data_IF_581219510252
#
_entry.id   IF_581219510252
#
_cell.length_a   1.000
_cell.length_b   1.000
_cell.length_c   1.000
_cell.angle_alpha   90.00
_cell.angle_beta   90.00
_cell.angle_gamma   90.00
#
_symmetry.space_group_name_H-M   'P 1'
#
loop_
_entity.id
_entity.type
_entity.pdbx_description
1 polymer ?
#
# COMPACT_ATOMS: atom_id res chain seq x y z
N UNK A 1 -7.76 -10.07 -7.72
CA UNK A 1 -7.77 -9.84 -9.44
C UNK A 1 -6.99 -10.81 -9.88
N UNK A 2 -7.41 -11.16 -10.90
CA UNK A 2 -6.70 -12.63 -12.06
C UNK A 2 -6.23 -12.13 -13.39
N UNK A 3 -4.92 -12.82 -13.77
CA UNK A 3 -4.48 -12.78 -14.94
C UNK A 3 -4.52 -13.80 -15.39
N UNK A 4 -4.97 -13.38 -16.82
CA UNK A 4 -4.95 -14.84 -18.16
C UNK A 4 -3.99 -14.38 -18.82
N UNK A 5 -2.66 -15.05 -19.69
CA UNK A 5 -2.38 -14.65 -20.59
C UNK A 5 -1.80 -15.21 -21.69
N UNK A 6 -1.74 -14.94 -22.73
CA UNK A 6 -0.54 -15.75 -24.38
C UNK A 6 0.68 -15.92 -24.02
N UNK A 7 1.04 -15.42 -23.08
CA UNK A 7 2.73 -15.35 -23.14
C UNK A 7 3.44 -16.79 -22.61
N UNK A 8 4.59 -17.19 -23.02
CA UNK A 8 5.31 -18.13 -22.75
C UNK A 8 5.16 -17.97 -21.14
N UNK A 9 4.94 -19.09 -20.69
CA UNK A 9 4.57 -19.68 -19.02
C UNK A 9 5.36 -18.66 -18.03
N UNK A 10 7.06 -18.69 -18.17
CA UNK A 10 8.17 -17.90 -17.58
C UNK A 10 8.21 -16.18 -17.35
N UNK A 11 7.21 -16.00 -18.34
CA UNK A 11 7.19 -14.57 -18.57
C UNK A 11 5.66 -14.57 -18.07
N UNK A 12 4.59 -15.20 -18.27
CA UNK A 12 3.52 -15.06 -17.24
C UNK A 12 3.73 -15.16 -15.58
N UNK A 13 4.66 -15.88 -15.18
CA UNK A 13 4.86 -16.36 -13.59
C UNK A 13 5.51 -15.19 -13.44
N UNK A 14 6.24 -14.79 -14.27
CA UNK A 14 7.36 -13.37 -13.59
C UNK A 14 6.11 -11.92 -13.26
N UNK A 15 5.46 -12.25 -14.32
CA UNK A 15 4.45 -10.64 -14.29
C UNK A 15 3.09 -10.94 -13.10
N UNK A 16 3.05 -12.56 -12.94
CA UNK A 16 2.01 -12.31 -11.83
C UNK A 16 2.79 -12.47 -10.40
N UNK A 17 3.80 -12.95 -10.75
CA UNK A 17 4.45 -12.52 -9.13
C UNK A 17 4.96 -11.08 -8.50
N UNK A 18 4.97 -10.39 -9.88
CA UNK A 18 5.65 -9.21 -9.35
C UNK A 18 4.43 -7.61 -9.43
N UNK A 19 2.98 -8.67 -10.06
CA UNK A 19 1.96 -7.55 -9.90
C UNK A 19 1.26 -7.66 -8.57
N UNK A 20 1.15 -9.23 -8.43
CA UNK A 20 0.21 -10.42 -7.28
C UNK A 20 -1.01 -10.84 -7.14
N UNK A 21 -1.18 -11.07 -8.95
CA UNK A 21 -2.32 -11.31 -9.91
C UNK A 21 -1.68 -12.90 -9.32
N UNK A 22 -3.21 -13.37 -9.33
CA UNK A 22 -3.77 -14.89 -9.77
C UNK A 22 -3.41 -15.17 -11.29
N UNK A 23 -2.42 -16.71 -11.64
CA UNK A 23 -3.06 -16.73 -12.99
C UNK A 23 -4.30 -17.73 -12.76
N UNK A 24 -4.86 -17.72 -14.11
CA UNK A 24 -6.09 -18.39 -14.50
C UNK A 24 -6.05 -19.05 -15.62
N UNK A 25 -6.42 -19.87 -16.52
CA UNK A 25 -7.13 -20.11 -17.78
C UNK A 25 -8.19 -19.70 -18.03
N UNK A 26 -9.20 -19.29 -17.61
CA UNK A 26 -10.55 -19.17 -17.65
C UNK A 26 -10.72 -17.64 -18.11
N UNK A 27 -10.35 -17.35 -19.26
CA UNK A 27 -10.39 -15.56 -19.70
C UNK A 27 -11.75 -15.36 -20.03
N UNK A 28 -12.95 -15.65 -19.33
CA UNK A 28 -14.22 -15.10 -19.55
C UNK A 28 -15.15 -14.86 -18.43
N UNK A 29 -13.89 -14.82 -17.07
CA UNK A 29 -13.95 -14.54 -15.85
C UNK A 29 -14.50 -12.81 -15.64
N UNK A 30 -15.51 -12.38 -14.71
CA UNK A 30 -15.15 -11.09 -14.80
C UNK A 30 -14.15 -10.45 -14.06
N UNK A 31 -13.89 -9.17 -14.74
CA UNK A 31 -12.62 -8.17 -13.89
C UNK A 31 -11.36 -8.78 -13.94
N UNK A 32 -10.86 -9.88 -14.95
CA UNK A 32 -9.62 -10.31 -15.58
C UNK A 32 -8.86 -9.59 -15.94
N UNK A 33 -7.56 -8.92 -16.05
CA UNK A 33 -6.52 -8.60 -16.80
C UNK A 33 -5.70 -9.75 -18.18
N UNK A 34 -6.17 -8.85 -19.06
CA UNK A 34 -5.87 -10.03 -20.15
C UNK A 34 -4.89 -9.76 -20.95
N UNK A 35 -3.93 -10.68 -21.01
CA UNK A 35 -2.63 -10.38 -22.32
C UNK A 35 -2.85 -10.95 -23.36
N UNK A 36 -2.96 -10.32 -24.58
CA UNK A 36 -3.38 -11.53 -25.54
C UNK A 36 -2.01 -10.71 -27.03
N UNK A 37 -1.55 -12.09 -27.79
CA UNK A 37 -0.33 -11.77 -28.37
C UNK A 37 -1.12 -12.10 -30.12
N UNK A 38 -0.69 -11.20 -30.92
CA UNK A 38 -0.73 -11.61 -32.75
C UNK A 38 0.27 -12.89 -32.54
N UNK A 39 -0.46 -13.95 -33.24
CA UNK A 39 0.00 -15.23 -33.54
C UNK A 39 1.20 -15.18 -34.73
N UNK A 40 2.35 -15.55 -33.81
CA UNK A 40 3.66 -15.66 -34.50
C UNK A 40 3.90 -17.67 -34.41
N UNK A 41 5.19 -17.27 -34.49
CA UNK A 41 6.39 -19.21 -34.77
C UNK A 41 6.01 -19.67 -33.51
N UNK A 42 5.69 -19.10 -32.37
CA UNK A 42 5.78 -19.73 -31.09
C UNK A 42 4.39 -19.46 -30.19
N UNK A 43 3.37 -19.24 -30.85
CA UNK A 43 1.76 -19.41 -30.46
C UNK A 43 0.80 -18.05 -31.18
N UNK A 44 -0.07 -17.44 -29.92
CA UNK A 44 -0.85 -16.30 -30.22
C UNK A 44 -1.94 -16.58 -30.95
N UNK A 45 -2.85 -15.47 -31.70
CA UNK A 45 -4.34 -15.75 -32.41
C UNK A 45 -4.30 -14.88 -33.40
N UNK A 46 -5.00 -15.09 -34.17
CA UNK A 46 -4.85 -14.26 -36.01
C UNK A 46 -6.05 -13.16 -35.54
N UNK A 47 -7.13 -13.00 -34.47
CA UNK A 47 -8.14 -12.01 -34.33
C UNK A 47 -7.95 -11.56 -32.82
N UNK A 48 -7.27 -10.39 -32.15
CA UNK A 48 -7.73 -10.26 -31.14
C UNK A 48 -9.14 -10.44 -30.36
N UNK A 49 -10.14 -10.12 -31.12
CA UNK A 49 -11.42 -10.03 -30.35
C UNK A 49 -12.20 -11.48 -29.96
N UNK A 50 -11.53 -12.48 -30.06
CA UNK A 50 -11.88 -13.84 -30.03
C UNK A 50 -12.01 -13.93 -27.98
N UNK A 51 -10.54 -12.63 -27.35
CA UNK A 51 -10.36 -13.37 -26.18
C UNK A 51 -10.13 -11.71 -25.25
N UNK A 52 -11.83 -10.78 -26.17
CA UNK A 52 -11.68 -9.00 -25.03
C UNK A 52 -12.99 -9.39 -24.73
N UNK A 53 -13.09 -9.68 -23.29
CA UNK A 53 -14.20 -10.06 -22.34
C UNK A 53 -14.33 -8.51 -21.80
N UNK A 54 -13.39 -7.68 -21.66
CA UNK A 54 -13.23 -6.01 -21.03
C UNK A 54 -11.96 -5.60 -21.79
N UNK A 55 -12.39 -5.13 -22.77
CA UNK A 55 -11.13 -4.56 -23.61
C UNK A 55 -10.62 -3.48 -22.80
N UNK A 56 -11.12 -2.69 -21.95
CA UNK A 56 -10.38 -1.52 -21.47
C UNK A 56 -9.10 -2.52 -20.35
N UNK A 57 -9.43 -3.43 -20.15
CA UNK A 57 -8.87 -4.12 -19.00
C UNK A 57 -7.97 -5.57 -20.24
N UNK A 58 -7.68 -5.25 -21.39
CA UNK A 58 -6.62 -6.13 -21.88
C UNK A 58 -5.05 -5.08 -22.84
N UNK A 59 -4.42 -5.93 -22.73
CA UNK A 59 -3.02 -5.53 -22.86
C UNK A 59 -3.09 -6.70 -24.34
N UNK A 60 -2.66 -5.65 -25.17
CA UNK A 60 -2.72 -6.33 -26.95
C UNK A 60 -1.35 -6.33 -27.17
N UNK A 61 -0.46 -7.37 -27.63
CA UNK A 61 0.70 -7.32 -27.80
C UNK A 61 0.66 -7.32 -30.05
N UNK A 62 0.77 -6.17 -30.65
CA UNK A 62 0.44 -6.71 -31.90
C UNK A 62 2.06 -6.57 -32.88
N UNK A 63 2.78 -7.12 -32.01
CA UNK A 63 4.08 -7.17 -32.67
C UNK A 63 4.58 -5.86 -33.55
N UNK A 64 5.11 -6.39 -34.75
CA UNK A 64 5.80 -5.40 -35.31
C UNK A 64 4.88 -4.52 -36.38
N UNK A 65 5.21 -3.14 -36.40
CA UNK A 65 4.07 -2.31 -37.24
C UNK A 65 4.36 -2.22 -38.39
N UNK A 66 4.40 -3.73 -39.27
CA UNK A 66 3.82 -3.86 -40.41
C UNK A 66 2.83 -3.78 -40.71
N UNK A 67 1.89 -4.10 -41.91
CA UNK A 67 0.50 -4.43 -42.56
C UNK A 67 -0.37 -5.65 -41.66
N UNK A 68 0.56 -6.41 -41.19
CA UNK A 68 -0.16 -7.62 -40.02
C UNK A 68 -0.60 -6.71 -38.77
N UNK A 69 0.40 -6.16 -38.32
CA UNK A 69 0.12 -5.78 -37.27
C UNK A 69 -0.12 -4.13 -36.41
N UNK A 70 -0.64 -3.39 -37.46
CA UNK A 70 -1.21 -2.18 -37.89
C UNK A 70 -2.58 -2.92 -38.26
N UNK A 71 -2.92 -4.19 -39.12
CA UNK A 71 -4.15 -4.37 -38.94
C UNK A 71 -4.79 -5.06 -37.95
N UNK A 72 -4.08 -5.71 -36.71
CA UNK A 72 -4.41 -6.31 -35.80
C UNK A 72 -4.26 -5.51 -34.72
N UNK A 73 -3.60 -4.34 -34.37
CA UNK A 73 -3.99 -3.20 -33.64
C UNK A 73 -5.21 -2.59 -33.65
N UNK A 74 -5.77 -2.14 -35.14
CA UNK A 74 -7.09 -1.34 -35.53
C UNK A 74 -7.75 -2.30 -35.31
N UNK A 75 -7.93 -3.74 -35.43
CA UNK A 75 -8.78 -4.60 -34.53
C UNK A 75 -9.06 -4.54 -33.10
N UNK A 76 -8.01 -4.77 -32.37
CA UNK A 76 -8.70 -4.50 -31.20
C UNK A 76 -8.62 -3.07 -30.74
N UNK A 77 -8.34 -2.16 -31.50
CA UNK A 77 -8.60 -0.59 -30.87
C UNK A 77 -10.61 -0.24 -31.69
N UNK A 78 -10.67 -1.17 -32.75
CA UNK A 78 -12.15 -1.31 -33.13
C UNK A 78 -13.22 -1.60 -31.72
N UNK A 79 -12.34 -3.06 -31.46
CA UNK A 79 -13.18 -3.77 -30.31
C UNK A 79 -12.93 -2.96 -28.92
N UNK A 80 -12.81 -1.87 -28.80
CA UNK A 80 -12.79 -0.73 -27.62
C UNK A 80 -11.36 -0.98 -26.37
N UNK A 81 -10.32 -1.53 -26.91
CA UNK A 81 -9.06 -1.63 -26.63
C UNK A 81 -8.12 -0.50 -26.38
N UNK A 82 -7.88 -0.25 -25.49
CA UNK A 82 -7.06 1.75 -25.46
C UNK A 82 -5.81 1.95 -26.30
N UNK A 83 -5.67 2.58 -27.03
CA UNK A 83 -4.47 2.41 -28.04
C UNK A 83 -3.07 2.33 -26.91
N UNK A 84 -3.11 2.87 -25.24
CA UNK A 84 -1.81 2.75 -25.17
C UNK A 84 -1.81 1.54 -24.00
N UNK A 85 -2.87 0.47 -24.92
CA UNK A 85 -2.85 -0.83 -24.22
C UNK A 85 -2.33 -1.69 -25.11
N UNK A 86 -1.85 -0.87 -26.13
CA UNK A 86 -1.71 -1.87 -27.83
C UNK A 86 0.58 -1.82 -27.75
N UNK A 87 0.77 -2.35 -27.54
CA UNK A 87 2.11 -2.76 -27.88
C UNK A 87 2.72 -3.09 -30.05
N UNK A 88 3.22 -2.24 -29.99
CA UNK A 88 3.66 -2.45 -31.53
C UNK A 88 5.62 -1.95 -31.17
N UNK A 89 5.64 -3.05 -31.49
CA UNK A 89 7.38 -3.51 -31.34
C UNK A 89 8.06 -3.73 -32.73
N UNK A 90 8.83 -2.19 -32.78
CA UNK A 90 9.97 -2.01 -33.84
C UNK A 90 10.78 -3.50 -34.20
N UNK A 91 11.44 -3.83 -35.62
CA UNK A 91 11.92 -4.96 -36.17
C UNK A 91 13.18 -4.86 -34.94
N UNK A 92 13.29 -6.24 -34.39
CA UNK A 92 14.54 -6.48 -33.62
C UNK A 92 14.60 -5.57 -32.00
N UNK A 93 13.49 -5.17 -31.66
CA UNK A 93 12.99 -4.87 -30.76
C UNK A 93 12.45 -5.70 -29.47
N UNK A 94 12.87 -6.22 -28.84
CA UNK A 94 12.18 -7.41 -27.24
C UNK A 94 11.23 -6.15 -26.76
N UNK A 95 9.98 -7.31 -26.23
CA UNK A 95 8.99 -6.82 -25.46
C UNK A 95 9.79 -6.43 -24.12
N UNK A 96 9.72 -5.66 -23.23
CA UNK A 96 9.59 -5.18 -22.12
C UNK A 96 8.98 -6.02 -20.89
N UNK A 97 9.50 -7.00 -20.29
CA UNK A 97 8.45 -7.52 -19.21
C UNK A 97 7.78 -6.54 -18.50
N UNK A 98 9.14 -5.61 -17.86
CA UNK A 98 8.91 -4.47 -16.97
C UNK A 98 7.87 -3.63 -17.66
N UNK A 99 7.54 -3.41 -18.76
CA UNK A 99 6.41 -2.45 -19.78
C UNK A 99 5.03 -2.41 -19.28
N UNK A 100 4.90 -4.43 -19.29
CA UNK A 100 3.86 -5.23 -19.12
C UNK A 100 3.61 -4.69 -17.49
N UNK A 101 4.34 -5.12 -16.86
CA UNK A 101 3.95 -4.82 -15.56
C UNK A 101 3.45 -3.69 -15.14
N UNK A 102 4.46 -2.42 -15.46
CA UNK A 102 3.77 -1.46 -15.21
C UNK A 102 2.32 -0.99 -16.06
N UNK A 103 2.08 -1.44 -17.22
CA UNK A 103 0.91 -1.04 -17.55
C UNK A 103 -0.54 -2.32 -16.49
N UNK A 104 -0.01 -3.30 -16.19
CA UNK A 104 -0.95 -4.02 -15.83
C UNK A 104 -1.04 -3.23 -14.58
N UNK A 105 -0.47 -2.49 -14.01
CA UNK A 105 -0.40 -1.65 -12.69
C UNK A 105 -1.20 -0.62 -12.41
N UNK A 106 -1.22 0.09 -14.14
CA UNK A 106 -2.01 1.07 -14.53
C UNK A 106 -3.58 0.35 -14.27
N UNK A 107 -3.90 -0.67 -14.96
CA UNK A 107 -4.88 -1.04 -15.24
C UNK A 107 -5.94 -1.42 -13.91
N UNK A 108 -4.95 -2.24 -13.11
CA UNK A 108 -5.64 -2.09 -12.24
C UNK A 108 -6.07 -1.11 -10.90
N UNK A 109 -5.20 0.24 -10.83
CA UNK A 109 -5.36 1.52 -10.36
C UNK A 109 -7.10 2.14 -11.31
N UNK A 110 -6.90 2.00 -12.69
CA UNK A 110 -8.12 2.09 -12.66
C UNK A 110 -9.30 1.28 -12.86
N UNK A 111 -9.76 0.42 -12.18
CA UNK A 111 -10.33 -0.58 -12.43
C UNK A 111 -10.59 -0.34 -10.97
N UNK A 112 -9.61 -0.25 -10.20
CA UNK A 112 -10.03 0.09 -8.42
C UNK A 112 -10.50 1.50 -8.44
N UNK A 113 -10.24 2.38 -9.03
CA UNK A 113 -10.82 3.89 -9.09
C UNK A 113 -12.22 3.75 -9.35
N UNK A 114 -12.72 3.26 -10.45
CA UNK A 114 -14.12 2.91 -11.43
C UNK A 114 -15.43 2.65 -10.63
N UNK A 115 -14.48 1.53 -9.52
CA UNK A 115 -15.60 0.47 -8.57
C UNK A 115 -16.32 1.31 -7.31
N UNK A 116 -15.38 2.59 -7.63
CA UNK A 116 -15.79 3.98 -6.34
C UNK A 116 -16.71 4.70 -6.56
N UNK A 117 -16.74 4.37 -8.59
CA UNK A 117 -17.94 5.61 -8.89
C UNK A 117 -19.05 5.05 -9.42
N UNK A 118 -19.69 3.81 -9.08
CA UNK A 118 -20.86 3.20 -9.21
C UNK A 118 -22.32 3.66 -7.95
N UNK A 119 -21.72 3.84 -7.15
CA UNK A 119 -22.91 4.59 -5.84
C UNK A 119 -23.45 5.87 -6.69
N UNK A 120 -24.02 5.72 -7.98
CA UNK A 120 -24.83 6.74 -8.37
C UNK A 120 -26.07 6.45 -7.75
N UNK A 121 -26.50 6.78 -6.65
CA UNK A 121 -28.38 7.67 -6.56
C UNK A 121 -29.60 7.00 -7.66
N UNK A 122 -30.13 6.41 -7.31
CA UNK A 122 -31.50 6.16 -7.32
C UNK A 122 -32.10 6.72 -6.86
N UNK A 123 -32.52 7.86 -7.68
CA UNK A 123 -33.53 8.92 -7.00
C UNK A 123 -34.95 8.14 -7.37
N UNK A 124 -35.53 6.85 -6.88
CA UNK A 124 -37.10 6.86 -6.77
C UNK A 124 -37.57 7.82 -5.74
N UNK A 125 -38.41 8.50 -5.63
CA UNK A 125 -39.45 9.02 -4.92
C UNK A 125 -40.24 8.51 -4.33
N UNK A 126 -40.04 8.16 -3.00
CA UNK A 126 -41.24 8.80 -1.82
C UNK A 126 -40.86 8.13 -0.70
N UNK A 127 -41.33 9.34 0.66
CA UNK A 127 -41.24 9.13 1.68
C UNK A 127 -40.12 8.05 2.68
N UNK A 128 -39.62 9.79 3.67
CA UNK A 128 -39.84 9.35 4.93
C UNK A 128 -39.40 8.45 5.77
N UNK A 129 -38.03 7.93 5.11
CA UNK A 129 -37.33 6.98 6.62
C UNK A 129 -36.20 7.57 6.52
N UNK A 130 -35.39 7.87 7.90
CA UNK A 130 -34.63 8.33 8.08
C UNK A 130 -33.70 7.09 8.53
N UNK A 131 -32.93 6.61 7.20
CA UNK A 131 -31.85 5.92 6.91
C UNK A 131 -30.71 6.33 7.40
N UNK A 132 -29.89 5.20 8.20
CA UNK A 132 -28.49 5.31 8.68
C UNK A 132 -27.37 6.37 7.32
N UNK A 133 -27.52 7.36 7.52
CA UNK A 133 -26.50 8.45 6.73
C UNK A 133 -25.22 7.71 6.10
N UNK A 134 -24.78 7.46 4.86
CA UNK A 134 -23.75 6.58 4.25
C UNK A 134 -22.43 6.56 5.00
N UNK A 135 -21.90 5.66 5.42
CA UNK A 135 -20.70 5.33 6.40
C UNK A 135 -19.94 5.85 5.75
N UNK A 136 -19.15 6.90 5.28
CA UNK A 136 -18.25 7.35 5.10
C UNK A 136 -16.50 6.79 5.35
N UNK A 137 -16.19 6.12 4.38
CA UNK A 137 -15.24 5.18 4.77
C UNK A 137 -14.20 5.70 5.26
N UNK A 138 -14.22 5.49 7.21
CA UNK A 138 -13.84 6.16 7.91
C UNK A 138 -12.55 4.86 7.70
N UNK A 139 -11.30 5.79 7.76
CA UNK A 139 -9.50 5.44 7.80
C UNK A 139 -9.74 4.66 9.46
N UNK A 140 -9.29 3.44 9.61
CA UNK A 140 -9.07 2.59 10.83
C UNK A 140 -7.91 2.05 10.66
N UNK A 141 -6.94 1.47 9.54
CA UNK A 141 -6.04 1.03 10.12
C UNK A 141 -4.73 1.68 9.31
N UNK A 142 -3.73 2.12 9.75
CA UNK A 142 -2.12 2.64 9.73
C UNK A 142 -1.60 2.42 9.45
N UNK A 143 -0.72 1.81 8.35
CA UNK A 143 0.20 1.17 7.89
C UNK A 143 1.60 2.05 8.57
N UNK A 144 2.37 1.89 9.41
CA UNK A 144 3.63 2.74 9.26
C UNK A 144 5.03 1.93 9.18
N UNK A 145 6.11 1.84 8.43
CA UNK A 145 7.09 1.35 7.90
C UNK A 145 8.04 2.14 7.25
N UNK A 146 9.24 1.79 7.63
CA UNK A 146 10.73 1.96 7.02
C UNK A 146 11.30 1.63 6.31
N UNK A 147 12.46 1.70 5.61
CA UNK A 147 12.84 0.69 4.72
C UNK A 147 14.52 0.83 5.29
N UNK A 148 15.06 1.40 6.45
CA UNK A 148 16.21 1.21 6.56
C UNK A 148 16.08 0.93 8.69
N UNK A 149 16.35 0.35 8.79
CA UNK A 149 16.52 0.45 10.83
C UNK A 149 17.33 1.99 11.03
N UNK A 150 16.09 2.17 12.31
CA UNK A 150 16.58 3.69 13.60
C UNK A 150 16.11 4.55 12.42
N UNK A 151 15.33 4.45 11.22
CA UNK A 151 14.76 5.97 10.81
C UNK A 151 13.79 6.27 11.94
N UNK A 152 13.09 5.86 12.56
CA UNK A 152 12.65 5.74 13.85
C UNK A 152 10.56 5.57 13.63
N UNK A 153 10.68 4.96 12.96
CA UNK A 153 9.63 3.83 12.70
C UNK A 153 8.77 4.09 14.03
N UNK A 154 9.13 3.52 14.80
CA UNK A 154 8.73 2.87 16.34
C UNK A 154 8.29 4.29 17.12
N UNK A 155 8.97 5.10 16.61
CA UNK A 155 8.80 7.12 17.70
C UNK A 155 7.95 7.42 16.79
N UNK A 156 7.43 7.21 15.22
CA UNK A 156 6.16 7.98 14.72
C UNK A 156 5.49 7.40 15.08
N UNK A 157 5.33 6.07 14.59
CA UNK A 157 3.58 4.79 15.72
C UNK A 157 2.98 5.40 16.80
N UNK A 158 4.42 5.12 17.88
CA UNK A 158 3.83 5.70 19.07
C UNK A 158 3.47 7.02 19.45
N UNK A 159 4.03 8.06 18.67
CA UNK A 159 3.51 9.66 18.96
C UNK A 159 2.14 10.11 18.14
N UNK A 160 2.05 8.99 16.34
CA UNK A 160 0.71 9.22 16.35
C UNK A 160 -0.39 8.30 17.24
N UNK A 161 0.07 7.26 17.28
CA UNK A 161 -1.02 6.74 18.36
C UNK A 161 -1.64 7.66 19.54
N UNK A 162 -0.28 8.33 20.52
CA UNK A 162 -1.25 9.16 21.24
C UNK A 162 -1.49 10.48 20.86
N UNK A 163 -1.09 10.91 19.95
CA UNK A 163 -1.85 12.03 19.27
C UNK A 163 -3.63 11.77 18.77
N UNK A 164 -3.82 10.87 18.52
CA UNK A 164 -5.14 9.53 17.91
C UNK A 164 -6.13 9.61 19.62
N UNK A 165 -5.41 9.14 20.40
CA UNK A 165 -5.49 9.04 21.49
C UNK A 165 -6.00 10.83 22.01
N UNK A 166 -5.42 11.42 22.26
CA UNK A 166 -5.60 12.68 22.91
C UNK A 166 -7.05 13.32 22.39
N UNK A 167 -7.34 12.98 20.93
CA UNK A 167 -8.54 13.43 20.26
C UNK A 167 -9.80 12.67 20.61
N UNK A 168 -9.77 11.65 21.27
CA UNK A 168 -10.62 10.86 22.22
C UNK A 168 -10.87 9.58 21.48
N UNK A 169 -9.65 8.97 20.35
CA UNK A 169 -9.69 8.27 19.87
C UNK A 169 -9.41 6.87 20.96
N UNK A 170 -10.75 5.54 20.80
CA UNK A 170 -9.89 4.21 21.51
C UNK A 170 -8.96 3.49 20.00
N UNK A 171 -8.01 3.44 20.77
CA UNK A 171 -6.57 3.31 19.92
C UNK A 171 -6.04 1.68 20.33
N UNK A 172 -5.63 0.77 18.89
CA UNK A 172 -4.84 -0.15 19.21
C UNK A 172 -3.34 -0.10 18.47
N UNK A 173 -2.65 -0.60 18.75
CA UNK A 173 -1.20 -0.70 18.26
C UNK A 173 -0.32 -1.74 18.11
N UNK A 174 -0.39 -2.21 17.00
CA UNK A 174 0.01 -3.91 16.43
C UNK A 174 1.91 -3.24 16.16
N UNK A 175 2.51 -4.08 17.00
CA UNK A 175 4.18 -3.99 17.03
C UNK A 175 4.34 -4.96 16.56
N UNK A 176 5.19 -5.07 15.16
CA UNK A 176 5.25 -5.81 14.29
C UNK A 176 6.92 -6.12 13.78
N UNK A 177 7.24 -4.55 14.67
CA UNK A 177 8.58 -4.39 14.85
C UNK A 177 9.81 -5.56 15.16
N UNK A 178 11.17 -5.51 14.66
CA UNK A 178 12.18 -6.24 14.96
C UNK A 178 13.29 -5.47 15.98
N UNK A 179 13.81 -5.96 17.01
CA UNK A 179 12.42 -6.53 17.96
C UNK A 179 11.38 -5.57 18.06
N UNK A 180 10.49 -6.25 18.90
CA UNK A 180 9.24 -5.15 18.99
C UNK A 180 9.45 -4.38 20.29
N UNK A 181 9.55 -2.71 19.99
CA UNK A 181 10.18 -2.00 20.89
C UNK A 181 9.02 -0.58 21.32
N UNK A 182 8.21 -0.51 20.91
CA UNK A 182 7.16 0.05 20.79
C UNK A 182 6.29 0.65 22.66
N UNK A 183 6.59 -0.99 23.39
CA UNK A 183 6.39 -1.14 24.84
C UNK A 183 7.27 -0.58 25.46
N UNK A 184 8.45 0.24 25.55
CA UNK A 184 9.72 1.75 25.74
C UNK A 184 9.03 2.90 25.75
N UNK A 185 7.81 3.28 25.41
CA UNK A 185 7.20 4.60 24.86
C UNK A 185 5.55 4.03 25.54
N UNK A 186 5.22 3.49 26.34
CA UNK A 186 4.23 2.90 27.49
C UNK A 186 4.31 2.79 28.62
N UNK A 187 5.71 3.03 29.24
CA UNK A 187 6.14 2.31 30.75
C UNK A 187 6.32 1.35 31.31
N UNK A 188 6.55 0.23 30.12
CA UNK A 188 6.83 -0.95 30.34
C UNK A 188 5.83 -2.03 30.66
N UNK A 189 4.57 -1.72 30.29
CA UNK A 189 3.36 -2.55 30.80
C UNK A 189 3.50 -4.18 30.40
N UNK A 190 3.01 -5.17 31.43
CA UNK A 190 2.58 -6.35 31.55
C UNK A 190 2.33 -7.01 30.30
N UNK A 191 2.63 -8.28 29.98
CA UNK A 191 1.87 -8.62 28.68
C UNK A 191 0.85 -9.96 29.12
N UNK A 192 -0.20 -10.35 28.37
CA UNK A 192 -0.92 -10.99 28.81
C UNK A 192 -1.20 -11.82 27.53
N UNK A 193 -1.23 -12.92 26.94
CA UNK A 193 -1.92 -13.70 25.90
C UNK A 193 -3.44 -13.65 25.62
N UNK A 194 -3.34 -13.01 24.70
CA UNK A 194 -5.08 -12.69 23.65
C UNK A 194 -4.98 -12.85 22.18
N UNK A 195 -5.24 -13.36 21.44
CA UNK A 195 -5.85 -14.02 20.08
C UNK A 195 -4.54 -14.30 19.29
N UNK A 196 -3.67 -15.38 19.94
CA UNK A 196 -2.73 -15.58 19.89
C UNK A 196 -1.34 -14.71 19.39
N UNK A 197 -1.62 -13.20 19.74
CA UNK A 197 -0.89 -12.34 20.48
C UNK A 197 -0.52 -12.01 21.69
N UNK A 198 0.67 -11.13 22.50
CA UNK A 198 0.68 -10.83 23.82
C UNK A 198 0.19 -9.43 23.38
N UNK A 199 -0.89 -9.23 24.09
CA UNK A 199 -1.47 -7.85 24.56
C UNK A 199 -1.26 -7.25 25.99
N UNK A 200 -0.46 -6.00 26.08
CA UNK A 200 -0.39 -5.09 26.81
C UNK A 200 -1.61 -3.85 26.66
N UNK A 201 -1.93 -3.96 28.11
CA UNK A 201 -3.32 -2.67 27.99
C UNK A 201 -2.48 -1.52 28.97
N UNK A 202 -2.15 -0.47 27.74
CA UNK A 202 -1.18 0.55 28.38
C UNK A 202 -2.69 1.82 29.26
N UNK A 203 -2.04 3.00 29.63
CA UNK A 203 -2.82 4.21 29.96
C UNK A 203 -3.14 4.88 28.33
N UNK A 204 -2.71 4.41 27.66
CA UNK A 204 -3.19 5.18 25.99
C UNK A 204 -3.73 4.51 25.40
N UNK A 205 -3.17 2.86 25.07
CA UNK A 205 -4.11 2.22 23.76
C UNK A 205 -3.96 0.56 24.42
N UNK A 206 -4.57 0.03 23.57
CA UNK A 206 -3.98 -1.72 23.65
C UNK A 206 -2.59 -1.80 22.79
N UNK A 207 -1.81 -2.39 23.37
CA UNK A 207 -0.57 -2.66 22.50
C UNK A 207 -0.53 -4.34 22.43
N UNK A 208 -0.59 -4.66 21.06
CA UNK A 208 -0.17 -6.18 20.59
C UNK A 208 1.43 -6.53 19.91
N UNK A 209 1.39 -7.53 20.00
CA UNK A 209 2.77 -7.60 20.35
C UNK A 209 3.17 -9.28 19.69
N UNK A 210 3.91 -9.78 18.75
CA UNK A 210 3.89 -11.10 18.16
C UNK A 210 4.39 -12.22 19.84
N UNK A 211 3.79 -12.96 19.88
CA UNK A 211 4.81 -14.02 21.10
C UNK A 211 6.00 -14.72 20.48
N UNK A 212 6.64 -14.58 19.51
CA UNK A 212 7.86 -14.65 18.63
C UNK A 212 8.31 -13.65 17.97
N UNK A 213 9.73 -14.00 17.19
CA UNK A 213 10.04 -12.92 16.12
C UNK A 213 9.06 -13.36 15.53
N UNK A 214 8.73 -11.76 14.25
CA UNK A 214 7.83 -11.67 13.22
C UNK A 214 8.32 -12.50 11.93
N UNK A 215 9.40 -13.04 11.81
CA UNK A 215 10.07 -13.72 10.82
C UNK A 215 9.46 -15.42 10.56
N UNK A 216 8.73 -15.63 12.03
CA UNK A 216 8.27 -17.11 12.61
C UNK A 216 7.11 -16.99 12.80
N UNK A 217 6.46 -15.48 12.41
CA UNK A 217 4.79 -15.18 12.24
C UNK A 217 4.26 -15.66 11.27
N UNK A 218 3.51 -16.60 11.03
CA UNK A 218 2.40 -16.69 9.86
C UNK A 218 1.69 -15.50 9.36
N UNK A 219 1.73 -15.37 8.32
CA UNK A 219 0.99 -13.84 7.79
C UNK A 219 -0.80 -14.07 7.73
N UNK A 220 -1.04 -15.46 8.01
CA UNK A 220 -2.61 -15.66 7.88
C UNK A 220 -3.03 -15.31 9.43
N UNK A 221 -2.23 -15.06 10.51
CA UNK A 221 -2.57 -14.67 11.69
C UNK A 221 -2.83 -13.29 11.88
N UNK A 222 -2.28 -12.32 10.88
CA UNK A 222 -2.10 -10.95 10.95
C UNK A 222 -3.44 -10.68 10.56
N UNK A 223 -4.05 -10.99 9.59
CA UNK A 223 -5.58 -9.68 9.13
C UNK A 223 -6.58 -10.75 10.11
N UNK A 224 -7.13 -12.06 10.65
CA UNK A 224 -7.85 -11.86 11.28
C UNK A 224 -7.65 -11.11 12.70
N UNK A 225 -6.72 -11.13 12.89
CA UNK A 225 -6.33 -9.78 14.17
C UNK A 225 -6.77 -8.44 13.88
N UNK A 226 -6.25 -7.55 13.05
CA UNK A 226 -6.63 -6.34 12.09
C UNK A 226 -7.82 -6.78 12.09
N UNK A 227 -8.82 -7.65 11.42
CA UNK A 227 -10.65 -7.44 11.63
C UNK A 227 -11.25 -7.56 12.76
N UNK A 228 -10.64 -7.91 13.39
CA UNK A 228 -11.11 -8.09 15.16
C UNK A 228 -10.87 -6.54 15.35
N UNK A 229 -9.70 -5.93 15.02
CA UNK A 229 -9.30 -4.36 16.29
C UNK A 229 -9.94 -3.66 15.10
N UNK A 230 -10.29 -3.72 13.91
CA UNK A 230 -10.81 -2.85 12.90
C UNK A 230 -12.43 -3.10 13.39
N UNK A 231 -12.97 -3.57 14.10
CA UNK A 231 -14.55 -3.42 14.87
C UNK A 231 -14.36 -2.73 16.12
N UNK A 232 -13.39 -3.27 16.99
CA UNK A 232 -13.12 -2.42 18.13
C UNK A 232 -12.54 -1.95 18.55
N UNK A 233 -11.97 -0.64 17.92
CA UNK A 233 -10.87 0.49 17.99
C UNK A 233 -11.28 0.87 17.00
N UNK A 234 -11.17 2.73 17.36
CA UNK A 234 -11.71 3.58 16.30
C UNK A 234 -10.11 4.04 15.18
N UNK A 235 -8.92 3.69 16.02
CA UNK A 235 -8.25 3.36 15.04
C UNK A 235 -6.95 2.49 15.34
N UNK A 236 -6.02 2.00 14.46
CA UNK A 236 -5.54 0.71 14.70
C UNK A 236 -4.03 1.06 13.71
N UNK A 237 -2.63 0.87 14.80
CA UNK A 237 -1.73 1.82 14.10
C UNK A 237 -0.93 0.43 13.88
N UNK A 238 -0.16 0.17 12.46
CA UNK A 238 0.72 -0.90 12.70
C UNK A 238 2.12 -0.60 12.73
N UNK A 239 2.54 -0.80 13.65
CA UNK A 239 4.10 -0.59 13.59
C UNK A 239 5.27 -1.85 12.53
N UNK A 240 5.56 -1.25 11.63
CA UNK A 240 6.30 -2.48 10.33
C UNK A 240 7.75 -2.34 11.34
N UNK A 241 8.26 -3.73 11.06
CA UNK A 241 9.90 -3.40 10.76
C UNK A 241 10.56 -2.93 9.46
N UNK A 242 11.88 -2.76 9.50
CA UNK A 242 12.22 -2.35 8.13
C UNK A 242 12.13 -3.44 6.98
N UNK A 243 11.72 -3.22 6.25
CA UNK A 243 11.65 -4.16 4.73
C UNK A 243 10.21 -5.55 5.15
N UNK A 244 9.30 -5.21 6.17
CA UNK A 244 8.57 -6.58 5.90
C UNK A 244 8.47 -7.52 5.59
N UNK A 245 7.80 -8.63 5.29
CA UNK A 245 7.22 -9.34 4.33
C UNK A 245 6.19 -9.17 3.74
N UNK A 246 6.70 -8.67 2.33
CA UNK A 246 5.13 -8.29 1.74
C UNK A 246 3.75 -9.24 2.00
N UNK A 247 3.62 -10.42 2.38
CA UNK A 247 2.68 -11.15 3.05
C UNK A 247 2.13 -10.89 4.07
N UNK A 248 2.76 -10.19 5.35
CA UNK A 248 2.97 -9.52 6.30
C UNK A 248 1.76 -8.26 6.00
N UNK A 249 2.44 -7.36 4.88
CA UNK A 249 1.69 -5.95 4.35
C UNK A 249 0.67 -6.21 3.82
N UNK A 250 0.03 -7.07 3.19
CA UNK A 250 -0.96 -7.61 2.46
C UNK A 250 -2.11 -7.68 3.19
N UNK A 251 -1.43 -8.47 3.99
CA UNK A 251 -2.44 -9.41 5.67
C UNK A 251 -3.15 -8.27 6.50
N UNK A 252 -2.39 -6.82 6.38
CA UNK A 252 -2.79 -5.76 7.41
C UNK A 252 -3.94 -4.96 6.76
N UNK A 253 -4.06 -5.10 5.15
CA UNK A 253 -4.95 -4.22 4.05
C UNK A 253 -4.95 -2.85 4.73
N UNK A 254 -4.17 -2.00 4.74
CA UNK A 254 -4.24 -0.61 5.41
C UNK A 254 -5.01 0.33 4.44
N UNK A 255 -5.31 0.79 5.51
CA UNK A 255 -6.51 2.03 4.37
C UNK A 255 -5.45 3.73 4.36
N UNK A 256 -4.29 3.64 4.94
CA UNK A 256 -3.12 4.22 4.95
C UNK A 256 -1.87 3.79 5.02
N UNK A 257 -1.15 4.41 4.28
CA UNK A 257 0.25 3.93 4.59
C UNK A 257 1.15 5.24 5.01
N UNK A 258 1.81 5.02 5.78
CA UNK A 258 2.61 6.12 6.10
C UNK A 258 4.27 5.61 6.18
N UNK A 259 5.34 6.25 5.19
CA UNK A 259 6.65 5.67 5.34
C UNK A 259 7.60 6.79 6.17
N UNK A 260 8.17 6.40 6.86
CA UNK A 260 9.49 7.12 7.37
C UNK A 260 10.41 6.78 7.10
N UNK A 261 11.42 8.01 6.65
CA UNK A 261 12.17 7.98 5.88
C UNK A 261 13.62 9.12 6.95
N UNK A 262 14.74 8.41 6.62
CA UNK A 262 16.04 9.71 7.17
C UNK A 262 16.33 10.37 6.12
N UNK A 263 18.05 10.74 6.14
CA UNK A 263 18.37 11.23 5.10
C UNK A 263 19.58 10.29 4.01
N UNK A 264 18.97 9.32 4.60
CA UNK A 264 19.85 8.31 3.89
C UNK A 264 19.76 8.07 2.53
N UNK A 265 20.29 8.86 1.29
CA UNK A 265 19.05 8.49 0.22
C UNK A 265 19.03 7.18 -0.85
N UNK A 266 19.98 6.83 -0.24
CA UNK A 266 20.27 5.45 -0.90
C UNK A 266 19.41 3.86 -0.57
N UNK A 267 19.52 4.22 1.35
CA UNK A 267 19.06 3.37 1.90
C UNK A 267 17.32 3.68 2.50
N UNK A 268 17.36 4.63 2.29
CA UNK A 268 16.18 5.55 3.44
C UNK A 268 15.27 5.80 2.07
N UNK A 269 15.78 6.77 1.33
CA UNK A 269 14.35 7.39 0.05
C UNK A 269 14.44 6.81 -0.84
N UNK A 270 15.19 6.38 -1.63
CA UNK A 270 15.13 5.77 -3.33
C UNK A 270 14.03 4.45 -2.93
N UNK A 271 14.38 3.30 -1.83
CA UNK A 271 13.31 2.62 -1.78
C UNK A 271 12.06 2.64 -1.25
N UNK A 272 11.65 3.50 -0.61
CA UNK A 272 10.77 4.69 -0.60
C UNK A 272 9.35 5.38 -1.26
N UNK A 273 10.29 5.20 -2.28
CA UNK A 273 9.41 5.94 -3.80
C UNK A 273 8.20 4.66 -3.96
N UNK A 274 7.14 4.53 -3.47
CA UNK A 274 5.87 3.74 -3.40
C UNK A 274 5.03 4.89 -3.85
N UNK A 275 3.68 4.77 -4.21
CA UNK A 275 2.71 5.23 -4.54
C UNK A 275 2.01 5.43 -3.03
N UNK A 276 1.13 6.38 -3.28
CA UNK A 276 -0.24 6.36 -2.65
C UNK A 276 0.48 6.29 -0.69
N UNK A 277 1.64 6.76 -0.44
CA UNK A 277 1.88 6.53 0.66
C UNK A 277 1.89 8.40 1.26
N UNK A 278 1.81 8.46 2.53
CA UNK A 278 1.93 9.65 3.50
C UNK A 278 3.73 9.50 3.75
N UNK A 279 4.22 10.39 3.55
CA UNK A 279 6.31 10.53 3.66
C UNK A 279 6.82 11.26 5.14
N UNK A 280 6.92 10.56 5.87
CA UNK A 280 7.32 11.33 7.04
C UNK A 280 9.19 11.47 7.03
N UNK A 281 9.77 12.63 6.68
CA UNK A 281 11.42 12.73 6.15
C UNK A 281 11.37 13.32 7.97
N UNK A 282 11.75 12.00 8.76
CA UNK A 282 12.45 12.05 10.03
C UNK A 282 13.69 12.62 9.96
N UNK A 283 13.89 12.97 11.36
CA UNK A 283 15.47 13.65 11.91
C UNK A 283 16.13 14.42 10.42
N UNK A 284 15.45 15.03 9.68
CA UNK A 284 16.03 15.84 8.97
C UNK A 284 16.87 16.64 8.90
N UNK A 285 17.92 16.93 8.84
CA UNK A 285 19.42 17.45 8.55
C UNK A 285 19.40 18.26 7.31
N UNK A 286 19.87 19.77 7.56
CA UNK A 286 20.04 20.77 6.33
C UNK A 286 20.60 20.75 5.52
N UNK A 287 22.00 19.21 5.76
CA UNK A 287 22.92 18.65 4.31
C UNK A 287 21.51 18.58 3.23
N UNK A 288 20.60 17.56 3.47
CA UNK A 288 19.75 16.87 2.20
C UNK A 288 18.61 17.95 2.86
N UNK A 289 18.17 18.99 1.76
CA UNK A 289 17.33 19.77 1.91
C UNK A 289 15.86 18.89 1.49
N UNK A 290 14.66 19.84 2.18
CA UNK A 290 13.61 19.13 2.15
C UNK A 290 13.05 18.68 0.42
N UNK A 291 13.50 19.69 -0.08
CA UNK A 291 12.94 19.40 -1.76
C UNK A 291 13.79 18.27 -2.91
N UNK A 292 14.64 17.88 -2.21
CA UNK A 292 15.86 16.99 -2.99
C UNK A 292 15.12 15.51 -2.43
N UNK A 293 14.61 15.59 -1.28
CA UNK A 293 13.39 14.44 -0.63
C UNK A 293 12.58 14.21 -1.52
N UNK A 294 11.73 15.43 -1.93
CA UNK A 294 10.57 15.53 -2.29
C UNK A 294 10.59 15.46 -4.51
N UNK A 295 11.62 15.96 -4.84
CA UNK A 295 11.69 15.66 -6.02
C UNK A 295 11.79 13.96 -6.50
N UNK A 296 12.81 13.62 -5.73
CA UNK A 296 13.13 11.76 -5.65
C UNK A 296 11.56 11.25 -6.09
N UNK A 297 11.09 11.68 -4.32
CA UNK A 297 9.41 10.83 -4.12
C UNK A 297 8.89 11.39 -5.45
N UNK A 298 9.02 12.75 -5.63
CA UNK A 298 7.39 13.14 -6.65
C UNK A 298 6.20 13.41 -5.73
N UNK A 299 6.66 14.02 -4.64
CA UNK A 299 5.26 14.47 -3.66
C UNK A 299 5.78 14.83 -2.34
N UNK A 300 5.27 15.83 -1.98
CA UNK A 300 5.33 16.78 -0.53
C UNK A 300 6.15 16.10 0.55
N UNK A 301 6.73 16.37 1.34
CA UNK A 301 6.74 15.07 2.67
C UNK A 301 6.30 15.79 4.01
N UNK A 302 6.53 15.29 5.28
CA UNK A 302 6.11 15.82 5.86
C UNK A 302 7.62 16.02 7.29
N UNK A 303 8.06 16.55 7.08
CA UNK A 303 9.56 17.23 7.65
C UNK A 303 9.48 17.56 9.09
N UNK A 304 9.82 16.46 9.52
CA UNK A 304 10.04 16.44 11.41
C UNK A 304 12.34 16.31 11.33
N UNK A 305 12.58 17.51 12.32
CA UNK A 305 13.61 17.84 12.77
C UNK A 305 14.09 16.82 13.42
N UNK A 306 15.59 16.74 13.71
CA UNK A 306 16.42 15.76 14.69
C UNK A 306 16.15 16.61 15.82
N UNK A 307 15.15 15.86 17.35
CA UNK A 307 14.88 15.98 18.71
C UNK A 307 15.65 15.39 19.63
N UNK A 308 16.93 15.04 19.29
CA UNK A 308 17.33 14.13 20.02
C UNK A 308 17.20 14.19 22.00
N UNK A 309 17.15 15.70 22.15
CA UNK A 309 16.63 15.81 23.63
C UNK A 309 15.29 15.27 24.09
N UNK A 310 14.22 15.83 23.30
CA UNK A 310 12.71 15.42 23.65
C UNK A 310 12.77 13.67 23.41
N UNK A 311 13.13 13.10 22.36
CA UNK A 311 13.33 11.42 22.38
C UNK A 311 13.61 11.07 23.32
N UNK A 312 15.08 11.17 23.91
CA UNK A 312 15.66 10.76 25.08
C UNK A 312 14.83 10.67 26.26
N UNK A 313 14.53 11.94 26.55
CA UNK A 313 13.44 12.79 27.74
C UNK A 313 12.21 11.72 27.71
N UNK A 314 11.46 11.43 26.35
CA UNK A 314 10.85 10.88 26.21
C UNK A 314 10.80 8.85 26.69
N UNK A 315 11.91 8.11 26.17
CA UNK A 315 12.38 7.30 26.50
C UNK A 315 12.90 7.10 27.87
N UNK A 316 13.10 7.99 28.73
CA UNK A 316 13.61 8.10 29.92
C UNK A 316 12.30 7.88 31.32
N UNK A 317 10.87 8.86 30.65
CA UNK A 317 9.95 8.86 31.52
C UNK A 317 8.73 7.71 30.87
N UNK A 318 9.34 6.66 29.60
CA UNK A 318 8.57 5.86 29.22
C UNK A 318 7.34 6.06 28.90
N UNK A 319 7.48 7.68 28.03
CA UNK A 319 6.42 8.07 27.34
C UNK A 319 6.50 8.28 25.75
N UNK A 320 5.73 8.60 25.00
CA UNK A 320 5.70 8.82 23.58
C UNK A 320 6.49 9.86 23.24
N UNK A 321 6.98 10.26 22.43
CA UNK A 321 8.22 11.53 21.99
C UNK A 321 7.06 12.65 21.74
N UNK A 322 5.95 12.24 21.33
CA UNK A 322 5.12 13.50 21.24
C UNK A 322 4.29 14.38 22.76
N UNK A 323 5.17 13.77 23.73
CA UNK A 323 4.57 14.57 24.83
C UNK A 323 5.81 15.13 25.25
N UNK A 324 7.11 15.07 24.70
CA UNK A 324 8.47 15.88 25.25
C UNK A 324 8.92 16.52 23.86
N UNK A 325 8.91 16.20 22.79
CA UNK A 325 9.35 16.59 21.30
C UNK A 325 8.57 17.71 20.77
N UNK A 326 8.67 18.92 20.56
CA UNK A 326 8.02 20.30 19.89
C UNK A 326 7.73 19.80 18.51
N UNK A 327 9.27 19.42 18.11
CA UNK A 327 8.67 18.82 16.66
C UNK A 327 8.18 17.88 15.83
N UNK A 328 8.50 16.92 17.25
CA UNK A 328 7.71 15.50 16.68
C UNK A 328 6.42 15.80 16.64
N UNK A 329 5.93 16.64 17.72
CA UNK A 329 4.34 16.79 17.98
C UNK A 329 3.60 17.75 17.01
N UNK A 330 4.69 18.55 16.37
CA UNK A 330 3.93 19.67 15.18
C UNK A 330 4.24 18.34 14.03
N UNK A 331 5.32 17.62 13.83
CA UNK A 331 5.14 16.59 12.50
C UNK A 331 3.72 15.57 12.79
N UNK A 332 3.23 15.10 14.04
CA UNK A 332 2.16 14.58 14.05
C UNK A 332 0.86 15.22 13.82
N UNK A 333 0.66 15.99 14.18
CA UNK A 333 -0.75 17.54 14.04
C UNK A 333 -0.20 17.37 12.21
N UNK A 334 0.20 17.40 11.33
CA UNK A 334 0.36 17.39 9.89
C UNK A 334 0.31 16.46 9.43
N UNK A 335 0.25 15.05 9.89
CA UNK A 335 0.49 13.56 9.95
C UNK A 335 -1.08 13.40 9.91
N UNK A 336 -1.27 13.64 10.92
CA UNK A 336 -2.91 13.20 11.20
C UNK A 336 -3.85 14.24 10.40
N UNK A 337 -3.63 15.37 9.79
CA UNK A 337 -4.14 16.32 9.40
C UNK A 337 -4.16 15.54 7.95
N UNK A 338 -3.55 14.95 7.23
CA UNK A 338 -3.52 14.10 5.68
C UNK A 338 -3.69 12.98 5.84
N UNK A 339 -3.90 12.07 6.76
CA UNK A 339 -4.76 11.38 7.44
C UNK A 339 -6.24 11.12 6.95
N UNK A 340 -6.64 12.55 7.43
CA UNK A 340 -8.18 12.71 7.58
C UNK A 340 -8.64 12.97 6.24
N UNK A 341 -7.69 13.73 5.54
CA UNK A 341 -7.84 14.18 3.64
C UNK A 341 -8.25 12.62 3.32
#
# INVERSE_FOLDING_TARGET
MKLFSMLPQKFTDRIANETGLTLTENYKEPGIISIVIRKNKTGGIDDPTEYLVTPQNCIVIAGTPDKTGIAFSNRATKAGVPEDNIFLLPAGQRLSVNAIIEKILSIQQNILANDNDEDVFIFEDEEESAGPAPVTNRIKVIAVRGFRGGVGTTTITTSLAMLLHENGGKIAVVDLGIPPNAKHHCGNPQFDKKDGFLLAQTEYWDLYVPPAPVWKLNSDKIGPLIDILRKEYRWVVVDFSPQPDYKHIQSVEADKTVVVIDSDVVQSIEPAAIKNALFVYNKAIPDIGTEIVEDILGQNVITIKTDFEGCYAALASGEPAYKKSETIAMGMGKLAAKIQT
#
